data_IF_813524718787
#
_entry.id   IF_813524718787
#
_cell.length_a   1.000
_cell.length_b   1.000
_cell.length_c   1.000
_cell.angle_alpha   90.00
_cell.angle_beta   90.00
_cell.angle_gamma   90.00
#
_symmetry.space_group_name_H-M   'P 1'
#
loop_
_entity.id
_entity.type
_entity.pdbx_description
1 polymer ?
#
# COMPACT_ATOMS: atom_id res chain seq x y z
N UNK A 1 -25.99 -39.86 -27.50
CA UNK A 1 -26.51 -39.16 -26.57
C UNK A 1 -26.17 -38.51 -25.68
N UNK A 2 -25.96 -37.09 -25.49
CA UNK A 2 -25.84 -36.46 -24.82
C UNK A 2 -25.18 -36.43 -23.51
N UNK A 3 -24.06 -35.59 -23.36
CA UNK A 3 -23.75 -34.58 -22.54
C UNK A 3 -24.25 -33.36 -22.72
N UNK A 4 -24.46 -32.68 -21.46
CA UNK A 4 -25.79 -31.79 -21.42
C UNK A 4 -24.98 -30.10 -21.45
N UNK A 5 -24.97 -29.26 -22.24
CA UNK A 5 -24.69 -28.22 -21.97
C UNK A 5 -25.66 -27.70 -20.76
N UNK A 6 -24.63 -27.62 -19.58
CA UNK A 6 -25.24 -27.38 -18.27
C UNK A 6 -23.93 -25.62 -17.70
N UNK A 7 -24.72 -24.87 -18.73
CA UNK A 7 -24.42 -23.40 -18.34
C UNK A 7 -23.36 -22.86 -17.06
N UNK A 8 -22.65 -22.58 -16.66
CA UNK A 8 -22.19 -22.24 -15.68
C UNK A 8 -21.87 -20.16 -15.80
N UNK A 9 -22.33 -20.09 -15.40
CA UNK A 9 -22.03 -18.28 -15.25
C UNK A 9 -20.74 -18.06 -15.35
N UNK A 10 -20.16 -17.06 -15.86
CA UNK A 10 -18.65 -16.35 -15.71
C UNK A 10 -18.79 -15.39 -15.05
N UNK A 11 -19.17 -15.17 -13.68
CA UNK A 11 -19.02 -13.79 -12.85
C UNK A 11 -18.10 -12.82 -12.59
N UNK A 12 -18.31 -12.17 -13.92
CA UNK A 12 -17.03 -11.29 -13.70
C UNK A 12 -17.02 -10.15 -12.88
N UNK A 13 -16.69 -10.50 -11.54
CA UNK A 13 -16.59 -9.57 -10.64
C UNK A 13 -15.43 -7.95 -10.96
N UNK A 14 -16.23 -7.25 -11.83
CA UNK A 14 -15.47 -5.66 -11.67
C UNK A 14 -15.12 -5.55 -10.51
N UNK A 15 -13.67 -5.80 -9.82
CA UNK A 15 -13.42 -5.42 -8.49
C UNK A 15 -13.22 -3.82 -8.87
N UNK A 16 -14.25 -2.77 -8.43
CA UNK A 16 -14.18 -1.26 -8.47
C UNK A 16 -12.75 -0.85 -7.64
N UNK A 17 -11.52 -0.39 -8.07
CA UNK A 17 -10.55 -0.18 -7.62
C UNK A 17 -10.66 0.82 -6.62
N UNK A 18 -10.51 0.80 -5.60
CA UNK A 18 -10.78 2.01 -4.28
C UNK A 18 -9.55 2.86 -4.81
N UNK A 19 -9.80 3.87 -4.91
CA UNK A 19 -8.71 4.81 -4.58
C UNK A 19 -8.10 5.36 -3.76
N UNK A 20 -7.24 4.44 -3.35
CA UNK A 20 -6.79 4.14 -1.84
C UNK A 20 -5.45 5.48 -1.87
N UNK A 21 -5.46 6.30 -1.05
CA UNK A 21 -4.29 7.36 -0.68
C UNK A 21 -3.22 6.43 -0.20
N UNK A 22 -2.82 5.66 -0.49
CA UNK A 22 -1.68 4.78 0.22
C UNK A 22 -0.41 5.28 -0.88
N UNK A 23 0.36 6.29 -0.11
CA UNK A 23 1.25 6.83 -1.03
C UNK A 23 3.38 6.39 -1.04
N UNK A 24 2.87 5.03 -0.57
CA UNK A 24 3.72 3.72 -0.66
C UNK A 24 4.22 3.91 -2.17
N UNK A 25 5.63 3.78 -2.24
CA UNK A 25 5.38 2.99 -3.30
C UNK A 25 6.83 1.63 -3.05
N UNK A 26 5.94 1.05 -4.13
CA UNK A 26 6.79 -0.55 -3.56
C UNK A 26 7.60 -1.23 -4.37
N UNK A 27 8.38 -1.59 -4.53
CA UNK A 27 9.86 -1.89 -5.67
C UNK A 27 9.72 -3.23 -5.42
N UNK A 28 9.96 -4.70 -5.92
CA UNK A 28 11.27 -5.35 -5.95
C UNK A 28 12.57 -5.10 -6.28
N UNK A 29 13.71 -4.85 -5.25
CA UNK A 29 15.08 -4.17 -5.33
C UNK A 29 15.63 -5.52 -6.43
N UNK A 30 15.41 -7.16 -6.17
CA UNK A 30 16.15 -7.79 -6.53
C UNK A 30 15.79 -8.69 -7.52
N UNK A 31 14.85 -8.36 -8.20
CA UNK A 31 13.68 -9.24 -9.24
C UNK A 31 12.47 -7.93 -10.28
N UNK A 32 13.45 -8.94 -11.45
CA UNK A 32 12.34 -8.69 -12.64
C UNK A 32 10.87 -8.76 -12.18
N UNK A 33 10.05 -7.67 -11.96
CA UNK A 33 8.46 -7.96 -12.22
C UNK A 33 7.85 -7.23 -13.52
N UNK A 34 6.54 -8.05 -13.36
CA UNK A 34 5.57 -6.85 -14.33
C UNK A 34 4.43 -6.23 -13.35
N UNK A 35 3.85 -4.83 -14.18
CA UNK A 35 2.85 -4.45 -13.58
C UNK A 35 1.49 -5.04 -12.86
N UNK A 36 1.11 -6.21 -14.16
CA UNK A 36 0.38 -7.12 -13.63
C UNK A 36 0.44 -8.14 -12.52
N UNK A 37 1.85 -8.26 -11.88
CA UNK A 37 2.02 -8.95 -10.99
C UNK A 37 1.81 -8.57 -9.64
N UNK A 38 2.59 -6.89 -9.76
CA UNK A 38 2.28 -5.64 -9.24
C UNK A 38 0.84 -5.59 -8.55
N UNK A 39 -0.06 -5.61 -9.10
CA UNK A 39 -1.67 -4.57 -9.19
C UNK A 39 -1.90 -6.50 -8.77
N UNK A 40 -1.94 -7.58 -8.75
CA UNK A 40 -2.39 -8.93 -8.21
C UNK A 40 -2.03 -8.78 -6.77
N UNK A 41 -0.14 -8.78 -6.22
CA UNK A 41 -0.43 -9.10 -5.14
C UNK A 41 -0.70 -7.71 -4.41
N UNK A 42 -0.82 -6.41 -5.21
CA UNK A 42 -1.06 -5.48 -4.38
C UNK A 42 -2.93 -5.72 -3.76
N UNK A 43 -3.75 -6.26 -4.63
CA UNK A 43 -5.18 -6.56 -4.73
C UNK A 43 -4.93 -7.73 -3.70
N UNK A 44 -4.44 -8.78 -3.59
CA UNK A 44 -4.32 -9.70 -2.84
C UNK A 44 -3.99 -9.14 -1.35
N UNK A 45 -3.35 -7.99 -1.59
CA UNK A 45 -2.96 -7.68 0.02
C UNK A 45 -3.95 -6.55 0.42
N UNK A 46 -4.51 -5.90 -0.05
CA UNK A 46 -5.03 -5.09 0.55
C UNK A 46 -6.64 -5.45 1.25
N UNK A 47 -6.63 -5.02 2.49
CA UNK A 47 -7.52 -5.92 2.89
C UNK A 47 -8.40 -4.53 3.80
N UNK A 48 -9.75 -5.09 3.34
CA UNK A 48 -10.67 -3.80 3.87
C UNK A 48 -10.64 -2.30 3.21
N UNK A 49 -9.49 -1.96 2.07
CA UNK A 49 -9.33 -1.00 1.84
C UNK A 49 -7.84 0.03 2.36
N UNK A 50 -6.76 -1.28 3.04
CA UNK A 50 -5.82 -0.83 3.45
C UNK A 50 -4.49 -1.62 3.22
N UNK A 51 -3.79 -1.28 2.38
CA UNK A 51 -2.67 -2.28 2.29
C UNK A 51 -2.03 -3.15 2.93
N UNK A 52 -2.03 -4.22 3.43
CA UNK A 52 -1.11 -4.88 4.51
C UNK A 52 0.22 -5.00 4.05
N UNK A 53 1.34 -4.55 4.44
CA UNK A 53 2.70 -4.34 4.82
C UNK A 53 3.46 -5.39 4.74
N UNK A 54 2.73 -6.42 5.50
CA UNK A 54 3.43 -7.63 5.88
C UNK A 54 3.09 -8.90 4.48
N UNK A 55 2.10 -8.66 4.13
CA UNK A 55 1.64 -9.40 2.67
C UNK A 55 2.60 -8.92 1.84
N UNK A 56 2.73 -7.72 1.85
CA UNK A 56 3.65 -7.04 0.51
C UNK A 56 4.91 -7.30 1.01
N UNK A 57 5.71 -7.54 2.22
CA UNK A 57 6.99 -8.25 2.65
C UNK A 57 6.92 -9.50 2.12
N UNK A 58 6.26 -10.75 2.56
CA UNK A 58 6.43 -11.89 2.19
C UNK A 58 5.95 -12.10 0.77
N UNK A 59 5.89 -10.76 0.42
CA UNK A 59 5.88 -11.60 -1.54
C UNK A 59 7.43 -11.13 -2.14
N UNK A 60 8.26 -10.19 -0.95
CA UNK A 60 9.22 -9.57 -1.85
C UNK A 60 9.02 -8.32 -2.31
N UNK A 61 8.04 -7.36 -2.23
CA UNK A 61 7.70 -6.66 -2.26
C UNK A 61 8.52 -5.29 -1.31
N UNK A 62 9.11 -4.76 -1.41
CA UNK A 62 9.32 -3.42 -0.34
C UNK A 62 9.53 -2.13 -0.86
N UNK A 63 9.06 -1.05 0.46
CA UNK A 63 8.12 -0.47 0.60
C UNK A 63 9.64 0.64 0.18
N UNK A 64 9.61 1.22 -0.89
CA UNK A 64 10.51 2.34 -1.37
C UNK A 64 10.72 3.99 -0.89
N UNK A 65 9.85 4.09 -0.90
CA UNK A 65 9.56 5.52 -0.08
C UNK A 65 9.64 5.21 1.54
N UNK A 66 10.07 5.86 2.33
CA UNK A 66 10.04 5.62 3.56
C UNK A 66 8.64 6.51 4.11
N UNK A 67 8.06 5.36 5.08
CA UNK A 67 6.56 6.45 5.48
C UNK A 67 7.26 7.73 5.96
N UNK A 68 6.39 8.38 5.29
CA UNK A 68 6.18 9.76 5.42
C UNK A 68 5.72 10.03 6.95
N UNK A 69 7.61 10.09 7.55
CA UNK A 69 7.78 10.56 9.20
C UNK A 69 6.49 10.73 10.00
N UNK A 70 5.76 10.24 10.27
CA UNK A 70 5.03 10.16 11.73
C UNK A 70 5.19 11.44 12.11
N UNK A 71 4.82 12.47 11.74
CA UNK A 71 5.14 13.73 12.50
C UNK A 71 5.33 13.69 13.72
N UNK A 72 6.98 13.35 13.92
CA UNK A 72 7.18 13.45 15.40
C UNK A 72 6.76 14.38 16.19
N UNK A 73 5.70 13.79 17.14
CA UNK A 73 5.13 14.30 18.17
C UNK A 73 5.56 15.50 18.71
N UNK A 74 5.29 16.80 18.30
CA UNK A 74 6.05 18.17 18.49
C UNK A 74 6.56 18.29 20.11
N UNK A 75 7.51 17.96 20.10
CA UNK A 75 8.19 17.95 21.83
C UNK A 75 7.72 19.04 22.61
N UNK A 76 6.80 18.87 23.67
CA UNK A 76 6.19 20.33 24.15
C UNK A 76 7.41 21.12 24.67
N UNK A 77 8.88 20.34 24.77
CA UNK A 77 9.52 21.61 25.35
C UNK A 77 10.69 22.26 24.45
N UNK A 78 10.11 22.27 22.84
CA UNK A 78 10.36 23.15 22.00
C UNK A 78 9.25 24.83 22.51
N UNK A 79 9.54 25.52 23.17
CA UNK A 79 9.74 26.50 23.87
C UNK A 79 10.62 27.12 23.27
N UNK A 80 10.31 28.72 22.12
CA UNK A 80 11.81 29.47 21.75
C UNK A 80 11.71 30.07 23.28
N UNK A 81 12.89 29.90 23.89
CA UNK A 81 13.69 30.90 24.91
C UNK A 81 14.00 32.06 24.44
N UNK A 82 12.95 32.77 24.82
CA UNK A 82 13.48 34.13 24.89
C UNK A 82 13.96 34.95 24.43
N UNK A 83 13.42 36.10 23.06
CA UNK A 83 14.78 37.06 22.93
C UNK A 83 14.59 38.18 24.24
N UNK A 84 15.59 38.69 24.28
CA UNK A 84 15.97 40.33 24.62
C UNK A 84 16.53 40.34 26.17
N UNK A 85 17.20 41.03 26.55
CA UNK A 85 17.90 42.02 25.93
C UNK A 85 19.63 42.43 25.98
N UNK A 86 20.26 43.15 25.46
CA UNK A 86 21.61 43.94 25.54
C UNK A 86 22.00 44.36 26.91
N UNK A 87 22.89 43.86 27.44
CA UNK A 87 24.03 44.65 28.27
C UNK A 87 25.13 45.18 27.70
#
# INVERSE_FOLDING_TARGET
MRHRLTSGVLLITLAMTACGTDTREWMKLNQTYTTAEFRRDLQQCTVKGKLDDDCMKARGWVAVTPPKAEQKKEDPLSLPAGRSPRR
#
